data_IF_742515447081
#
_entry.id   IF_742515447081
#
_cell.length_a   1.000
_cell.length_b   1.000
_cell.length_c   1.000
_cell.angle_alpha   90.00
_cell.angle_beta   90.00
_cell.angle_gamma   90.00
#
_symmetry.space_group_name_H-M   'P 1'
#
loop_
_entity.id
_entity.type
_entity.pdbx_description
1 polymer ?
#
# COMPACT_ATOMS: atom_id res chain seq x y z
N UNK A 1 -3.50 -2.72 14.82
CA UNK A 1 -3.94 -1.13 15.27
C UNK A 1 -3.75 0.26 14.41
N UNK A 2 -4.83 0.91 13.80
CA UNK A 2 -4.63 1.88 12.98
C UNK A 2 -5.98 2.11 12.58
N UNK A 3 -5.73 3.41 11.61
CA UNK A 3 -7.08 4.20 11.15
C UNK A 3 -7.53 3.11 9.67
N UNK A 4 -6.85 2.48 9.06
CA UNK A 4 -7.30 1.30 8.17
C UNK A 4 -7.96 0.19 8.88
N UNK A 5 -8.12 -0.14 10.50
CA UNK A 5 -9.00 -1.07 10.68
C UNK A 5 -10.01 -0.24 10.98
N UNK A 6 -10.27 0.49 11.78
CA UNK A 6 -11.53 1.35 11.85
C UNK A 6 -12.64 1.39 10.90
N UNK A 7 -11.64 2.31 9.51
CA UNK A 7 -12.33 2.39 8.27
C UNK A 7 -13.28 1.31 8.13
N UNK A 8 -12.59 0.03 7.92
CA UNK A 8 -12.83 -1.08 7.33
C UNK A 8 -14.31 -1.63 8.36
N UNK A 9 -14.39 -1.49 9.66
CA UNK A 9 -15.07 -1.81 10.51
C UNK A 9 -16.18 -0.82 10.25
N UNK A 10 -16.30 0.35 9.86
CA UNK A 10 -17.20 1.07 9.93
C UNK A 10 -18.17 1.04 8.68
N UNK A 11 -16.97 0.77 7.07
CA UNK A 11 -17.54 0.29 6.30
C UNK A 11 -18.46 -1.24 5.86
N UNK A 12 -18.00 -1.90 6.93
CA UNK A 12 -18.72 -2.98 7.37
C UNK A 12 -20.46 -2.64 8.27
N UNK A 13 -20.49 -2.05 9.13
CA UNK A 13 -21.20 -1.54 9.69
C UNK A 13 -22.23 -0.81 8.61
N UNK A 14 -21.73 0.28 7.29
CA UNK A 14 -22.52 0.40 6.66
C UNK A 14 -22.87 -0.76 5.41
N UNK A 15 -23.00 -1.51 5.76
CA UNK A 15 -22.73 -2.41 4.56
C UNK A 15 -22.27 -2.31 2.80
N UNK A 16 -21.21 -1.68 3.23
CA UNK A 16 -20.29 -0.69 2.54
C UNK A 16 -19.26 -2.09 2.12
N UNK A 17 -18.79 -1.70 0.45
CA UNK A 17 -17.17 -2.30 0.60
C UNK A 17 -16.53 -1.41 0.52
N UNK A 18 -14.93 -1.93 0.84
CA UNK A 18 -14.11 -0.86 1.19
C UNK A 18 -13.60 -0.07 -0.12
N UNK A 19 -13.18 1.59 -0.02
CA UNK A 19 -12.61 1.80 -1.59
C UNK A 19 -11.06 1.34 -1.41
N UNK A 20 -10.69 0.90 -2.27
CA UNK A 20 -9.43 0.42 -2.50
C UNK A 20 -8.27 1.38 -3.23
N UNK A 21 -9.35 2.84 -3.43
CA UNK A 21 -8.09 3.45 -3.84
C UNK A 21 -7.97 4.34 -2.45
N UNK A 22 -8.91 4.52 -1.08
CA UNK A 22 -9.23 5.75 -0.31
C UNK A 22 -7.75 5.84 0.32
N UNK A 23 -7.51 7.19 0.16
CA UNK A 23 -5.75 7.79 1.17
C UNK A 23 -6.12 7.07 2.56
N UNK A 24 -4.45 6.53 3.04
CA UNK A 24 -4.50 5.97 3.76
C UNK A 24 -4.38 4.32 4.05
N UNK A 25 -5.91 3.95 3.88
CA UNK A 25 -6.57 2.66 4.64
C UNK A 25 -7.32 1.80 3.16
N UNK A 26 -6.93 2.12 2.08
CA UNK A 26 -7.35 1.59 0.59
C UNK A 26 -6.53 0.72 0.61
N UNK A 27 -6.56 -0.59 0.12
CA UNK A 27 -5.69 -1.38 0.12
C UNK A 27 -4.78 -1.09 -1.33
N UNK A 28 -5.15 -0.43 -2.21
CA UNK A 28 -4.04 0.36 -3.16
C UNK A 28 -3.35 1.29 -2.65
N UNK A 29 -3.47 1.73 -1.55
CA UNK A 29 -3.09 3.20 -1.10
C UNK A 29 -1.53 3.40 -0.97
N UNK A 30 -1.26 2.51 -0.72
CA UNK A 30 0.55 1.87 -0.87
C UNK A 30 1.18 0.80 -1.76
N UNK A 31 0.41 0.75 -2.64
CA UNK A 31 1.03 -0.31 -3.78
C UNK A 31 1.47 0.42 -5.00
N UNK A 32 2.95 -0.36 -5.28
CA UNK A 32 3.38 0.26 -6.65
C UNK A 32 3.57 -0.97 -7.43
N UNK A 33 3.99 -0.83 -8.66
CA UNK A 33 3.88 -1.57 -9.45
C UNK A 33 5.23 -1.77 -9.25
N UNK A 34 5.94 -2.87 -9.65
CA UNK A 34 7.26 -3.38 -9.90
C UNK A 34 7.76 -2.75 -11.13
N UNK A 35 8.88 -2.35 -10.77
CA UNK A 35 9.84 -1.48 -11.39
C UNK A 35 11.00 -0.16 -11.32
N UNK A 36 11.21 0.93 -11.69
CA UNK A 36 11.71 1.84 -11.27
C UNK A 36 11.56 2.15 -9.83
N UNK A 37 10.18 2.83 -9.65
CA UNK A 37 9.29 2.88 -7.76
C UNK A 37 9.54 2.04 -6.78
N UNK A 38 9.36 0.29 -7.40
CA UNK A 38 9.78 -0.22 -6.34
C UNK A 38 11.01 -0.40 -5.52
N UNK A 39 12.28 -0.37 -6.94
CA UNK A 39 13.82 -0.13 -6.53
C UNK A 39 13.72 1.12 -5.75
N UNK A 40 13.10 2.27 -6.09
CA UNK A 40 13.43 3.61 -5.08
C UNK A 40 12.67 2.83 -3.61
N UNK A 41 11.50 2.63 -3.62
CA UNK A 41 11.18 2.41 -2.03
C UNK A 41 11.99 1.50 -1.24
N UNK A 42 12.49 0.28 -2.34
CA UNK A 42 13.68 -0.34 -1.45
C UNK A 42 14.79 0.22 -0.67
N UNK A 43 14.98 1.09 -1.71
CA UNK A 43 16.51 2.13 -0.90
C UNK A 43 15.84 3.44 0.04
N UNK A 44 14.63 4.00 -0.26
CA UNK A 44 14.13 5.56 0.59
C UNK A 44 12.90 5.52 0.37
N UNK A 45 12.04 4.97 1.20
CA UNK A 45 10.77 5.06 1.07
C UNK A 45 10.06 6.16 0.83
N UNK A 46 10.41 6.95 1.73
CA UNK A 46 10.07 8.48 2.04
C UNK A 46 10.15 9.21 0.75
N UNK A 47 10.74 8.59 -0.55
CA UNK A 47 10.80 9.23 -1.69
C UNK A 47 9.44 8.95 -2.74
N UNK A 48 8.17 8.18 -2.06
CA UNK A 48 6.94 7.59 -2.90
C UNK A 48 6.13 7.58 -1.37
N UNK A 49 6.38 7.45 -0.23
CA UNK A 49 5.33 7.25 0.93
C UNK A 49 5.50 8.63 1.69
N UNK A 50 4.61 9.26 1.52
CA UNK A 50 4.42 10.39 2.52
C UNK A 50 4.39 10.33 3.91
N UNK A 51 4.08 9.12 4.45
CA UNK A 51 4.26 8.24 5.66
C UNK A 51 4.28 6.81 5.57
N UNK A 52 5.26 6.24 6.65
CA UNK A 52 5.36 4.69 6.71
C UNK A 52 3.56 4.03 6.66
N UNK A 53 3.17 3.15 6.18
CA UNK A 53 1.95 1.93 5.68
C UNK A 53 1.65 1.89 7.19
N UNK A 54 2.54 1.69 8.07
CA UNK A 54 2.50 0.57 9.31
C UNK A 54 1.78 2.24 10.56
N UNK A 55 2.06 3.56 10.14
CA UNK A 55 2.03 3.70 11.27
C UNK A 55 0.03 4.29 11.23
N UNK A 56 -0.72 4.25 9.74
CA UNK A 56 -1.86 3.99 9.54
C UNK A 56 -2.55 2.82 9.64
N UNK A 57 -2.22 1.79 9.73
CA UNK A 57 -2.53 -0.03 9.85
C UNK A 57 -2.62 -0.37 8.50
N UNK A 58 -1.93 0.14 7.91
CA UNK A 58 -1.52 -0.28 6.32
C UNK A 58 -0.16 -1.13 6.31
N UNK A 59 -0.45 -1.65 4.70
CA UNK A 59 0.93 -1.70 4.57
C UNK A 59 1.23 -2.17 2.71
N UNK A 60 2.80 -2.01 2.74
CA UNK A 60 3.41 -1.65 1.20
C UNK A 60 3.00 -2.92 0.54
N UNK A 61 2.81 -2.67 -0.79
CA UNK A 61 2.44 -3.78 -1.35
C UNK A 61 3.06 -3.80 -2.81
N UNK A 62 3.90 -4.69 -3.48
CA UNK A 62 4.52 -4.62 -4.74
C UNK A 62 4.01 -5.46 -5.73
N UNK A 63 3.14 -5.09 -6.88
CA UNK A 63 2.45 -5.71 -7.56
C UNK A 63 3.54 -6.73 -9.04
N UNK A 64 3.85 -7.71 -8.53
CA UNK A 64 4.50 -8.29 -9.51
C UNK A 64 3.74 -8.24 -11.04
N UNK A 65 4.38 -7.66 -11.88
CA UNK A 65 3.92 -8.21 -13.65
C UNK A 65 4.96 -8.38 -14.26
N UNK A 66 4.80 -8.61 -15.68
CA UNK A 66 5.81 -8.91 -16.67
C UNK A 66 6.75 -7.86 -17.10
N UNK A 67 6.66 -7.24 -16.54
CA UNK A 67 7.57 -5.90 -16.73
C UNK A 67 8.71 -5.84 -15.30
N UNK A 68 8.43 -6.37 -14.82
CA UNK A 68 9.21 -7.03 -12.90
C UNK A 68 10.75 -7.03 -13.00
N UNK A 69 11.61 -6.69 -13.19
CA UNK A 69 12.96 -6.56 -13.20
C UNK A 69 13.49 -7.68 -11.24
N UNK A 70 14.99 -8.20 -11.34
CA UNK A 70 15.20 -8.73 -10.17
C UNK A 70 14.62 -8.28 -9.09
N UNK A 71 14.87 -6.97 -8.39
CA UNK A 71 14.16 -6.23 -7.47
C UNK A 71 12.67 -6.58 -6.86
N UNK A 72 12.05 -7.22 -7.45
CA UNK A 72 10.78 -7.80 -7.29
C UNK A 72 10.81 -9.26 -6.46
N UNK A 73 11.43 -9.63 -6.00
CA UNK A 73 11.71 -10.98 -5.35
C UNK A 73 12.66 -11.04 -4.81
N UNK A 74 13.70 -9.68 -4.25
CA UNK A 74 14.43 -9.18 -3.15
C UNK A 74 13.59 -8.36 -2.25
N UNK A 75 12.51 -7.59 -2.69
CA UNK A 75 11.68 -6.76 -1.76
C UNK A 75 10.38 -7.20 -0.62
#
# INVERSE_FOLDING_TARGET
>A
TGISRLSRAFDELLNRAPEAQAPYVGSSAFATKAGIHASALAKEPATYEHVPPEAVGNRRRVMVSDQGGKANFLA
#
